data_IF_215008350471
#
_entry.id   IF_215008350471
#
_cell.length_a   1.000
_cell.length_b   1.000
_cell.length_c   1.000
_cell.angle_alpha   90.00
_cell.angle_beta   90.00
_cell.angle_gamma   90.00
#
_symmetry.space_group_name_H-M   'P 1'
#
loop_
_entity.id
_entity.type
_entity.pdbx_description
1 polymer ?
#
# COMPACT_ATOMS: atom_id res chain seq x y z
N UNK A 1 -45.42 48.78 13.70
CA UNK A 1 -45.74 47.30 13.27
C UNK A 1 -46.92 47.26 12.68
N UNK A 2 -47.05 46.84 11.20
CA UNK A 2 -48.24 46.07 10.51
C UNK A 2 -47.99 44.60 10.89
N UNK A 3 -49.26 44.41 11.47
CA UNK A 3 -49.53 42.74 11.46
C UNK A 3 -49.23 42.16 10.74
N UNK A 4 -48.52 41.31 10.38
CA UNK A 4 -48.78 40.50 9.25
C UNK A 4 -50.08 39.79 9.46
N UNK A 5 -50.44 39.62 7.89
CA UNK A 5 -51.71 39.27 7.72
C UNK A 5 -51.88 38.03 7.40
N UNK A 6 -52.28 37.09 8.32
CA UNK A 6 -52.32 35.68 8.51
C UNK A 6 -53.50 35.27 7.87
N UNK A 7 -53.00 34.09 6.93
CA UNK A 7 -53.99 33.26 5.78
C UNK A 7 -54.98 33.40 6.51
N UNK A 8 -54.94 32.98 7.77
CA UNK A 8 -56.32 32.54 8.36
C UNK A 8 -57.17 33.83 8.82
N UNK A 9 -56.99 34.59 8.61
CA UNK A 9 -57.60 36.42 8.97
C UNK A 9 -57.85 36.57 7.57
N UNK A 10 -57.16 36.53 6.62
CA UNK A 10 -57.25 36.67 5.22
C UNK A 10 -58.90 35.51 4.76
N UNK A 11 -59.13 34.51 5.07
CA UNK A 11 -59.90 33.45 4.79
C UNK A 11 -61.26 34.07 5.91
N UNK A 12 -61.25 34.33 7.08
CA UNK A 12 -61.77 34.88 7.34
C UNK A 12 -62.84 36.17 7.10
N UNK A 13 -61.97 37.33 6.65
CA UNK A 13 -62.07 37.90 6.10
C UNK A 13 -63.39 38.02 4.81
N UNK A 14 -62.71 36.96 3.83
CA UNK A 14 -62.90 36.68 2.66
C UNK A 14 -64.63 35.66 2.66
N UNK A 15 -64.98 35.00 3.82
CA UNK A 15 -65.65 33.97 4.30
C UNK A 15 -67.19 35.16 4.99
N UNK A 16 -66.45 36.30 5.82
CA UNK A 16 -67.75 36.81 6.29
C UNK A 16 -67.92 38.03 5.48
N UNK A 17 -67.17 37.94 4.17
CA UNK A 17 -68.31 38.91 2.77
C UNK A 17 -69.19 37.56 2.14
N UNK A 18 -68.35 36.98 1.97
CA UNK A 18 -69.27 35.79 1.15
C UNK A 18 -70.88 35.30 1.55
N UNK A 19 -70.27 34.94 2.91
CA UNK A 19 -71.97 34.99 3.81
C UNK A 19 -72.85 35.89 4.69
N UNK A 20 -72.37 37.25 4.46
CA UNK A 20 -73.25 38.49 4.31
C UNK A 20 -74.34 38.27 3.61
N UNK A 21 -75.61 38.26 5.03
CA UNK A 21 -77.05 38.77 4.24
C UNK A 21 -77.71 40.11 5.21
N UNK A 22 -77.03 40.87 5.39
CA UNK A 22 -77.20 42.37 6.18
C UNK A 22 -78.37 42.98 4.40
N UNK A 23 -79.53 43.73 5.14
CA UNK A 23 -79.55 44.67 4.08
C UNK A 23 -78.99 45.77 4.33
N UNK A 24 -78.17 46.88 3.00
CA UNK A 24 -77.07 47.35 3.37
C UNK A 24 -76.14 47.44 3.82
N UNK A 25 -75.52 46.18 3.70
CA UNK A 25 -74.31 45.92 4.01
C UNK A 25 -73.39 46.66 2.51
N UNK A 26 -72.13 47.51 3.12
CA UNK A 26 -71.25 47.81 1.56
C UNK A 26 -70.70 47.12 1.57
N UNK A 27 -70.65 46.04 0.62
CA UNK A 27 -70.30 44.79 -0.14
C UNK A 27 -68.38 45.42 -1.16
N UNK A 28 -69.17 45.97 -1.94
CA UNK A 28 -68.03 46.78 -2.57
C UNK A 28 -66.99 47.55 -2.03
N UNK A 29 -66.84 48.23 -1.00
CA UNK A 29 -66.12 48.64 -0.05
C UNK A 29 -65.68 47.28 0.42
N UNK A 30 -66.08 46.65 0.93
CA UNK A 30 -65.14 45.07 1.91
C UNK A 30 -64.83 44.39 0.85
N UNK A 31 -64.97 44.21 -0.35
CA UNK A 31 -64.80 43.26 -1.24
C UNK A 31 -63.64 44.05 -1.57
N UNK A 32 -63.26 44.91 -2.33
CA UNK A 32 -62.05 45.96 -2.67
C UNK A 32 -60.92 45.47 -1.48
N UNK A 33 -61.24 45.87 -0.22
CA UNK A 33 -60.37 46.21 0.46
C UNK A 33 -59.92 44.66 0.93
N UNK A 34 -60.52 43.88 1.06
CA UNK A 34 -60.36 42.15 0.88
C UNK A 34 -59.29 42.08 -0.29
N UNK A 35 -59.48 42.25 -1.59
CA UNK A 35 -58.61 41.87 -2.48
C UNK A 35 -57.20 43.18 -2.44
N UNK A 36 -57.23 44.22 -2.22
CA UNK A 36 -56.20 45.16 -1.56
C UNK A 36 -55.32 44.03 -0.58
N UNK A 37 -56.09 43.85 0.45
CA UNK A 37 -55.05 43.00 1.41
C UNK A 37 -54.69 41.69 0.78
N UNK A 38 -55.25 40.68 -0.50
CA UNK A 38 -54.72 39.76 -0.46
C UNK A 38 -53.44 40.08 -1.49
N UNK A 39 -53.93 41.13 -2.02
CA UNK A 39 -52.57 41.42 -3.21
C UNK A 39 -51.43 41.68 -2.11
N UNK A 40 -51.40 42.82 -1.30
CA UNK A 40 -50.32 42.92 -0.22
C UNK A 40 -49.79 41.47 0.44
N UNK A 41 -50.50 40.51 0.44
CA UNK A 41 -50.23 39.70 1.17
C UNK A 41 -49.59 38.41 0.18
N UNK A 42 -49.82 38.12 -0.99
CA UNK A 42 -49.10 37.94 -2.15
C UNK A 42 -47.88 38.35 -2.60
N UNK A 43 -48.00 39.56 -2.41
CA UNK A 43 -46.59 40.21 -2.81
C UNK A 43 -45.39 40.66 -2.09
N UNK A 44 -46.06 40.19 -0.75
CA UNK A 44 -45.16 40.34 0.73
C UNK A 44 -44.69 38.82 0.67
N UNK A 45 -45.61 37.73 0.81
CA UNK A 45 -44.87 35.89 0.96
C UNK A 45 -44.45 35.48 -0.22
N UNK A 46 -44.67 36.05 -1.05
CA UNK A 46 -43.70 35.41 -2.59
C UNK A 46 -42.23 36.20 -2.79
N UNK A 47 -42.05 36.87 -2.48
CA UNK A 47 -40.87 37.79 -2.53
C UNK A 47 -39.76 36.97 -1.80
N UNK A 48 -39.63 36.72 -0.44
CA UNK A 48 -38.36 36.54 0.22
C UNK A 48 -38.30 34.57 -0.02
N UNK A 49 -39.42 33.77 -0.36
CA UNK A 49 -39.64 32.28 0.10
C UNK A 49 -38.56 31.73 -0.94
N UNK A 50 -38.48 32.23 -2.05
CA UNK A 50 -37.51 31.32 -2.79
C UNK A 50 -36.42 32.32 -3.41
N UNK A 51 -35.25 31.58 -3.49
CA UNK A 51 -33.56 32.01 -4.32
C UNK A 51 -34.18 32.29 -5.81
N UNK A 52 -34.03 33.52 -6.79
CA UNK A 52 -34.46 33.74 -7.26
C UNK A 52 -34.15 32.94 -8.79
N UNK A 53 -34.41 32.84 -10.19
CA UNK A 53 -34.08 32.03 -11.11
C UNK A 53 -33.36 33.25 -12.12
N UNK A 54 -33.29 34.41 -12.14
CA UNK A 54 -33.43 35.32 -12.90
C UNK A 54 -32.30 36.76 -12.24
N UNK A 55 -32.09 36.69 -11.38
CA UNK A 55 -31.41 37.73 -10.97
C UNK A 55 -30.47 37.07 -9.50
N UNK A 56 -29.19 37.89 -9.29
CA UNK A 56 -28.74 37.62 -8.15
C UNK A 56 -29.23 37.66 -6.86
N UNK A 57 -29.28 36.80 -5.76
CA UNK A 57 -29.92 36.44 -5.07
C UNK A 57 -29.14 35.47 -3.76
N UNK A 58 -29.21 35.40 -2.41
CA UNK A 58 -28.50 35.12 -1.73
C UNK A 58 -29.23 34.00 -0.23
N UNK A 59 -29.20 33.13 0.14
CA UNK A 59 -29.75 32.56 1.19
C UNK A 59 -28.90 32.70 2.31
N UNK A 60 -29.35 33.54 3.22
CA UNK A 60 -28.54 33.71 4.64
C UNK A 60 -28.50 32.40 5.45
N UNK A 61 -29.34 31.46 5.05
CA UNK A 61 -29.56 29.76 5.92
C UNK A 61 -28.74 29.20 5.12
N UNK A 62 -28.53 27.66 5.58
CA UNK A 62 -27.65 26.57 5.02
C UNK A 62 -28.62 25.84 3.94
N UNK A 63 -28.30 25.91 2.97
CA UNK A 63 -29.09 24.90 1.91
C UNK A 63 -28.19 23.50 2.14
N UNK A 64 -29.52 22.58 2.33
CA UNK A 64 -28.88 20.63 1.86
C UNK A 64 -29.51 20.58 0.63
N UNK A 65 -28.67 19.79 -0.16
CA UNK A 65 -29.09 19.67 -1.55
C UNK A 65 -29.28 17.89 -1.93
N UNK A 66 -30.38 16.99 -1.27
CA UNK A 66 -30.49 15.79 -1.18
C UNK A 66 -30.43 14.90 -1.93
N UNK A 67 -30.08 15.94 -3.26
CA UNK A 67 -29.76 15.10 -4.82
C UNK A 67 -28.14 15.12 -5.24
N UNK A 68 -27.61 16.31 -4.38
CA UNK A 68 -26.34 16.43 -5.37
C UNK A 68 -26.63 18.22 -5.52
N UNK A 69 -25.96 18.83 -5.99
CA UNK A 69 -25.33 20.22 -6.60
C UNK A 69 -25.16 19.77 -8.12
N UNK A 70 -25.30 20.61 -9.10
CA UNK A 70 -25.05 20.32 -10.46
C UNK A 70 -24.77 21.75 -11.05
N UNK A 71 -23.65 22.29 -10.84
CA UNK A 71 -23.28 23.51 -11.77
C UNK A 71 -22.47 23.31 -13.12
N UNK A 72 -23.43 23.77 -14.00
CA UNK A 72 -22.96 23.83 -15.11
C UNK A 72 -21.83 25.05 -15.98
N UNK A 73 -21.47 25.69 -14.75
CA UNK A 73 -20.53 26.95 -15.17
C UNK A 73 -19.68 26.47 -13.66
N UNK A 74 -18.41 27.60 -13.35
CA UNK A 74 -18.26 27.99 -12.00
C UNK A 74 -18.77 28.14 -11.08
N UNK A 75 -18.63 27.12 -9.72
CA UNK A 75 -18.76 27.00 -8.46
C UNK A 75 -17.31 27.86 -7.79
N UNK A 76 -17.86 28.98 -7.24
CA UNK A 76 -16.69 29.99 -6.21
C UNK A 76 -17.21 29.45 -4.89
N UNK A 77 -16.39 28.70 -4.26
CA UNK A 77 -16.13 28.12 -2.76
C UNK A 77 -15.19 28.90 -2.04
N UNK A 78 -15.73 30.15 -1.50
CA UNK A 78 -14.52 31.07 -0.76
C UNK A 78 -14.26 30.30 0.30
N UNK A 79 -15.01 29.53 1.02
CA UNK A 79 -14.23 29.00 2.47
C UNK A 79 -13.71 27.71 2.02
N UNK A 80 -13.80 26.77 1.04
CA UNK A 80 -13.09 25.63 0.66
C UNK A 80 -14.57 24.61 0.73
N UNK A 81 -14.16 23.77 0.36
CA UNK A 81 -15.23 22.25 -0.01
C UNK A 81 -14.81 21.28 1.84
N UNK A 82 -16.55 20.67 2.21
CA UNK A 82 -15.70 19.38 2.71
C UNK A 82 -16.18 18.44 2.16
N UNK A 83 -15.95 16.61 2.56
CA UNK A 83 -16.21 15.91 1.53
C UNK A 83 -16.37 14.65 2.58
N UNK A 84 -17.35 13.99 2.74
CA UNK A 84 -18.04 13.28 3.70
C UNK A 84 -18.09 13.72 5.74
N UNK A 85 -17.60 12.89 6.15
CA UNK A 85 -17.60 13.65 7.84
C UNK A 85 -16.14 13.62 7.74
N UNK A 86 -15.44 14.85 7.18
CA UNK A 86 -14.15 15.34 7.51
C UNK A 86 -13.99 15.46 9.00
N UNK A 87 -12.40 14.95 9.03
CA UNK A 87 -11.56 15.16 10.19
C UNK A 87 -10.16 14.96 9.78
N UNK A 88 -9.45 16.24 10.05
CA UNK A 88 -8.22 16.25 10.01
C UNK A 88 -6.96 15.26 10.61
N UNK A 89 -6.28 14.72 9.96
CA UNK A 89 -5.28 14.11 10.62
C UNK A 89 -4.51 12.97 9.73
N UNK A 90 -3.26 12.92 9.83
CA UNK A 90 -2.43 12.28 8.72
C UNK A 90 -2.54 10.62 8.80
N UNK A 91 -2.83 10.52 10.12
CA UNK A 91 -2.90 8.84 10.07
C UNK A 91 -4.29 8.61 10.28
N UNK A 92 -5.08 9.43 11.14
CA UNK A 92 -6.48 9.03 11.56
C UNK A 92 -7.74 10.10 11.02
N UNK A 93 -7.21 11.15 10.10
CA UNK A 93 -8.41 11.72 9.34
C UNK A 93 -9.68 10.61 8.60
N UNK A 94 -10.27 11.47 8.17
CA UNK A 94 -11.75 11.16 7.60
C UNK A 94 -12.41 12.22 6.37
N UNK A 95 -12.52 11.78 5.25
CA UNK A 95 -13.38 12.40 4.39
C UNK A 95 -12.06 12.96 3.53
N UNK A 96 -12.18 14.13 3.21
CA UNK A 96 -11.60 14.97 2.49
C UNK A 96 -11.60 16.65 2.67
N UNK A 97 -10.53 17.56 2.52
CA UNK A 97 -11.52 18.87 2.14
C UNK A 97 -10.29 19.79 1.28
N UNK A 98 -10.53 20.82 0.72
CA UNK A 98 -9.97 21.51 0.40
C UNK A 98 -10.34 22.74 1.08
N UNK A 99 -9.31 23.50 1.80
CA UNK A 99 -9.34 24.73 2.50
C UNK A 99 -9.35 25.70 1.70
N UNK A 100 -9.28 27.35 2.48
CA UNK A 100 -9.88 28.20 1.84
C UNK A 100 -8.47 29.03 1.14
N UNK A 101 -6.98 27.82 1.43
CA UNK A 101 -5.84 28.77 0.86
C UNK A 101 -5.46 27.61 -0.64
N UNK A 102 -6.82 26.44 -0.65
CA UNK A 102 -5.87 26.07 -1.42
C UNK A 102 -5.18 24.37 -1.24
N UNK A 103 -5.34 24.18 0.12
CA UNK A 103 -4.10 22.82 0.56
C UNK A 103 -5.57 22.01 0.55
N UNK A 104 -4.90 20.60 0.39
CA UNK A 104 -6.03 19.38 -0.27
C UNK A 104 -5.62 18.27 1.05
N UNK A 105 -6.78 17.90 1.93
CA UNK A 105 -6.20 16.48 2.45
C UNK A 105 -7.31 15.68 2.23
N UNK A 106 -6.70 14.37 1.31
CA UNK A 106 -7.81 13.34 0.77
C UNK A 106 -6.85 12.21 1.33
N UNK A 107 -7.72 11.33 1.23
CA UNK A 107 -7.49 9.81 1.62
C UNK A 107 -6.34 9.05 0.68
N UNK A 108 -6.89 9.99 -0.82
CA UNK A 108 -6.34 8.60 -2.13
C UNK A 108 -6.29 9.46 -3.65
N UNK A 109 -5.51 9.58 -3.61
CA UNK A 109 -6.08 10.16 -5.12
C UNK A 109 -5.36 9.55 -6.32
N UNK A 110 -6.15 8.58 -7.49
CA UNK A 110 -5.77 8.40 -8.93
C UNK A 110 -6.26 9.35 -9.64
N UNK A 111 -4.58 9.39 -10.69
CA UNK A 111 -4.62 10.25 -11.83
C UNK A 111 -4.03 9.50 -13.35
N UNK A 112 -4.67 9.61 -14.25
CA UNK A 112 -4.36 8.80 -15.25
C UNK A 112 -3.44 9.13 -16.52
N UNK A 113 -3.38 10.06 -16.24
CA UNK A 113 -2.12 11.26 -17.48
C UNK A 113 -0.80 11.51 -16.58
N UNK A 114 -1.05 12.49 -16.12
CA UNK A 114 0.06 13.09 -15.32
C UNK A 114 0.03 14.31 -13.78
N UNK A 115 0.78 13.69 -12.89
CA UNK A 115 0.38 14.50 -11.78
C UNK A 115 1.96 15.31 -12.12
N UNK A 116 1.45 17.08 -11.62
CA UNK A 116 2.78 17.88 -12.06
C UNK A 116 2.82 18.87 -10.42
N UNK A 117 3.86 18.17 -9.96
CA UNK A 117 4.14 19.20 -9.02
C UNK A 117 5.55 20.20 -8.52
N UNK A 118 5.62 20.45 -7.61
CA UNK A 118 7.12 21.68 -7.27
C UNK A 118 7.78 20.27 -6.76
N UNK A 119 7.38 19.79 -6.04
CA UNK A 119 8.20 18.94 -4.90
C UNK A 119 6.98 17.79 -4.38
N UNK A 120 7.57 16.60 -4.31
CA UNK A 120 6.64 15.47 -3.82
C UNK A 120 7.55 14.48 -2.84
N UNK A 121 7.36 14.95 -1.20
CA UNK A 121 8.11 14.22 -0.30
C UNK A 121 7.16 13.06 -0.04
N UNK A 122 7.86 11.97 0.16
CA UNK A 122 7.80 10.71 -0.05
C UNK A 122 8.62 10.15 0.94
N UNK A 123 8.14 9.13 2.46
CA UNK A 123 8.59 8.08 2.99
C UNK A 123 9.68 7.19 1.90
N UNK A 124 10.82 7.54 2.17
CA UNK A 124 11.66 6.61 1.26
C UNK A 124 12.42 5.14 2.17
N UNK A 125 11.93 5.66 3.31
CA UNK A 125 12.73 4.34 3.71
C UNK A 125 12.04 3.14 4.33
N UNK A 126 12.44 2.10 3.07
CA UNK A 126 12.66 0.38 2.96
C UNK A 126 13.00 0.13 3.69
N UNK A 127 12.77 -0.41 5.18
CA UNK A 127 13.58 -1.50 6.05
C UNK A 127 12.77 -3.30 5.70
N UNK A 128 14.07 -3.92 5.58
CA UNK A 128 13.69 -5.43 5.12
C UNK A 128 14.34 -5.90 6.28
N UNK A 129 13.96 -6.72 6.86
CA UNK A 129 14.27 -7.57 8.04
C UNK A 129 14.64 -9.15 7.47
N UNK A 130 15.82 -10.15 8.09
CA UNK A 130 15.99 -10.88 7.51
C UNK A 130 16.62 -11.03 6.50
N UNK A 131 16.77 -12.15 5.62
CA UNK A 131 17.87 -12.64 4.09
C UNK A 131 17.06 -11.86 2.72
N UNK A 132 17.96 -10.97 2.40
CA UNK A 132 16.67 -10.72 1.33
C UNK A 132 18.13 -11.28 0.23
N UNK A 133 17.14 -12.20 -1.03
CA UNK A 133 18.20 -12.71 -1.97
C UNK A 133 17.50 -12.28 -3.55
N UNK A 134 18.56 -11.81 -3.62
CA UNK A 134 18.39 -11.12 -5.66
C UNK A 134 18.95 -12.24 -6.67
N UNK A 135 18.13 -12.72 -6.95
CA UNK A 135 17.73 -13.86 -7.63
C UNK A 135 16.54 -13.90 -8.34
N UNK A 136 15.82 -15.13 -8.90
CA UNK A 136 14.45 -16.02 -9.33
C UNK A 136 13.77 -15.88 -7.82
N UNK A 137 12.78 -15.80 -7.51
CA UNK A 137 11.89 -15.96 -6.29
C UNK A 137 10.34 -16.08 -6.53
N UNK A 138 9.55 -16.40 -5.75
CA UNK A 138 8.06 -16.86 -5.73
C UNK A 138 8.01 -16.70 -4.49
N UNK A 139 6.62 -16.89 -4.37
CA UNK A 139 5.89 -17.03 -3.14
C UNK A 139 4.83 -18.91 -3.30
N UNK A 140 4.67 -19.51 -2.47
CA UNK A 140 3.62 -20.65 -2.21
C UNK A 140 2.50 -19.96 -2.16
N UNK A 141 1.45 -20.93 -2.82
CA UNK A 141 0.34 -20.52 -3.15
C UNK A 141 -0.53 -21.16 -2.06
N UNK A 142 -0.26 -22.53 -2.95
CA UNK A 142 -0.18 -23.92 -2.05
C UNK A 142 0.45 -25.32 -2.46
N UNK A 143 0.34 -25.98 -2.05
CA UNK A 143 0.82 -27.62 -1.83
C UNK A 143 0.40 -28.57 -1.93
N UNK A 144 0.77 -29.39 -3.10
CA UNK A 144 0.53 -31.25 -3.09
C UNK A 144 1.22 -31.54 -2.73
N UNK A 145 1.08 -32.55 -2.18
CA UNK A 145 2.15 -33.82 -1.52
C UNK A 145 2.14 -34.73 -2.91
N UNK A 146 3.12 -35.25 -3.34
CA UNK A 146 3.28 -36.47 -4.97
C UNK A 146 3.50 -37.25 -3.96
N UNK A 147 3.92 -37.43 -2.65
CA UNK A 147 4.47 -38.64 -2.27
C UNK A 147 6.46 -38.88 -1.94
N UNK A 148 7.10 -39.71 -1.74
CA UNK A 148 8.36 -39.88 -1.81
C UNK A 148 9.60 -38.23 -1.82
N UNK A 149 8.39 -37.48 -0.48
CA UNK A 149 9.12 -36.30 -0.71
C UNK A 149 9.58 -35.03 -1.68
N UNK A 150 8.40 -35.49 -2.68
CA UNK A 150 8.44 -34.47 -4.01
C UNK A 150 7.10 -34.02 -3.52
N UNK A 151 6.59 -32.85 -4.10
CA UNK A 151 5.38 -31.80 -3.79
C UNK A 151 5.59 -30.61 -5.27
N UNK A 152 4.35 -30.80 -5.46
CA UNK A 152 3.38 -29.80 -6.51
C UNK A 152 3.09 -28.27 -5.65
N UNK A 153 3.63 -27.44 -6.20
CA UNK A 153 4.25 -25.94 -5.91
C UNK A 153 3.42 -25.24 -6.62
N UNK A 154 1.87 -24.66 -6.34
CA UNK A 154 1.33 -23.78 -7.17
C UNK A 154 1.92 -22.22 -6.66
N UNK A 155 2.32 -21.47 -7.41
CA UNK A 155 3.24 -20.57 -7.07
C UNK A 155 2.25 -18.88 -7.33
N UNK A 156 2.29 -18.30 -6.29
CA UNK A 156 1.20 -16.85 -6.76
C UNK A 156 2.05 -15.85 -7.90
N UNK A 157 0.88 -15.72 -8.51
CA UNK A 157 0.98 -14.84 -9.94
C UNK A 157 1.43 -13.41 -8.76
N UNK A 158 2.05 -12.71 -9.48
CA UNK A 158 2.66 -11.17 -8.89
C UNK A 158 1.85 -10.29 -9.54
N UNK A 159 1.22 -10.31 -11.09
CA UNK A 159 0.65 -9.68 -11.35
C UNK A 159 -0.30 -10.40 -12.44
N UNK A 160 -1.63 -9.54 -13.30
CA UNK A 160 -1.82 -10.62 -14.40
C UNK A 160 -1.06 -11.00 -15.39
N UNK A 161 -1.30 -12.02 -16.05
CA UNK A 161 -0.11 -12.22 -16.80
C UNK A 161 2.00 -12.94 -16.51
N UNK A 162 2.13 -12.96 -14.77
CA UNK A 162 3.17 -13.93 -14.49
C UNK A 162 3.41 -14.68 -14.92
N UNK A 163 4.49 -15.53 -14.98
CA UNK A 163 5.02 -16.66 -15.25
C UNK A 163 6.20 -16.70 -14.34
N UNK A 164 6.47 -17.72 -13.30
CA UNK A 164 7.51 -18.25 -12.74
C UNK A 164 8.72 -18.07 -13.74
N UNK A 165 9.78 -17.40 -12.96
CA UNK A 165 10.94 -17.59 -13.30
C UNK A 165 11.77 -18.86 -13.05
N UNK A 166 11.18 -19.72 -12.33
CA UNK A 166 12.03 -20.75 -11.78
C UNK A 166 12.32 -21.63 -12.88
N UNK A 167 13.29 -21.92 -13.24
CA UNK A 167 13.83 -23.19 -14.05
C UNK A 167 13.77 -24.46 -13.40
N UNK A 168 14.53 -25.99 -14.35
CA UNK A 168 14.36 -27.13 -13.84
C UNK A 168 16.03 -26.99 -13.43
N UNK A 169 16.19 -27.62 -12.14
CA UNK A 169 17.55 -27.85 -11.53
C UNK A 169 18.19 -26.78 -10.74
N UNK A 170 16.94 -25.70 -10.38
CA UNK A 170 17.42 -25.20 -9.78
C UNK A 170 17.06 -25.68 -8.02
N UNK A 171 18.46 -25.33 -7.24
CA UNK A 171 18.51 -25.30 -5.72
C UNK A 171 18.02 -24.47 -5.28
N UNK A 172 16.66 -24.65 -4.69
CA UNK A 172 15.38 -23.41 -4.06
C UNK A 172 15.48 -23.50 -2.47
N UNK A 173 15.99 -22.30 -2.03
CA UNK A 173 15.81 -22.16 -0.35
C UNK A 173 14.20 -21.54 -0.23
N UNK A 174 13.34 -21.98 0.94
CA UNK A 174 12.95 -21.59 1.21
C UNK A 174 12.29 -21.38 3.01
N UNK A 175 12.23 -19.98 3.21
CA UNK A 175 12.33 -19.67 4.51
C UNK A 175 10.61 -19.49 5.19
N UNK A 176 10.49 -19.81 6.14
CA UNK A 176 8.93 -19.83 7.07
C UNK A 176 9.08 -19.22 8.40
N UNK A 177 8.65 -18.08 8.51
CA UNK A 177 8.77 -17.88 9.85
C UNK A 177 7.08 -17.41 10.20
N UNK A 178 6.76 -19.02 11.35
CA UNK A 178 5.23 -18.67 11.39
C UNK A 178 4.78 -18.49 12.97
N UNK A 179 5.83 -17.71 13.64
CA UNK A 179 5.86 -16.95 14.66
C UNK A 179 4.61 -16.22 15.32
N UNK A 180 4.50 -15.62 14.41
CA UNK A 180 2.93 -14.36 14.63
C UNK A 180 1.29 -15.52 14.51
N UNK A 181 1.59 -16.77 13.48
CA UNK A 181 0.24 -16.89 12.99
C UNK A 181 0.37 -18.49 14.28
N UNK A 182 1.25 -19.17 14.96
CA UNK A 182 1.17 -19.60 16.01
C UNK A 182 1.10 -19.14 17.14
N UNK A 183 1.34 -17.66 17.73
CA UNK A 183 0.93 -17.55 18.63
C UNK A 183 -0.74 -17.12 18.80
N UNK A 184 -1.04 -17.03 17.36
CA UNK A 184 -2.68 -16.82 17.29
C UNK A 184 -3.58 -18.03 17.18
N UNK A 185 -2.80 -19.32 17.23
CA UNK A 185 -3.50 -20.51 16.76
C UNK A 185 -3.23 -21.89 17.74
N UNK A 186 -2.10 -21.42 18.42
CA UNK A 186 -1.97 -22.75 19.63
C UNK A 186 -0.88 -23.63 18.75
N UNK A 187 -0.59 -23.36 17.37
CA UNK A 187 0.37 -24.37 16.85
C UNK A 187 1.82 -24.05 17.16
N UNK A 188 2.14 -25.11 16.63
CA UNK A 188 4.29 -24.55 17.06
C UNK A 188 4.91 -23.14 16.11
N UNK A 189 5.67 -23.07 17.07
CA UNK A 189 6.35 -21.69 16.36
C UNK A 189 7.09 -22.12 15.47
N UNK A 190 7.19 -21.97 14.26
CA UNK A 190 8.15 -22.83 13.50
C UNK A 190 8.81 -21.91 11.91
N UNK A 191 9.83 -21.54 12.97
CA UNK A 191 11.18 -20.82 11.82
C UNK A 191 11.86 -21.78 11.40
N UNK A 192 11.94 -22.36 9.88
CA UNK A 192 12.17 -23.38 9.14
C UNK A 192 13.01 -23.15 8.02
N UNK A 193 14.08 -23.83 7.56
CA UNK A 193 14.39 -24.03 6.27
C UNK A 193 14.05 -25.15 5.35
N UNK A 194 13.08 -25.12 3.75
CA UNK A 194 13.23 -25.95 3.29
C UNK A 194 14.26 -26.22 1.94
N UNK A 195 14.79 -26.75 1.89
CA UNK A 195 15.96 -26.47 0.41
C UNK A 195 15.46 -27.80 -0.32
N UNK A 196 14.85 -27.37 -1.81
CA UNK A 196 14.59 -28.02 -2.61
C UNK A 196 15.02 -28.23 -3.78
N UNK A 197 14.76 -29.23 -4.83
CA UNK A 197 15.44 -29.22 -6.38
C UNK A 197 14.40 -29.21 -6.86
N UNK A 198 14.50 -28.43 -8.19
CA UNK A 198 12.84 -27.85 -8.68
C UNK A 198 12.94 -29.45 -9.79
N UNK A 199 12.45 -29.98 -10.04
CA UNK A 199 12.66 -31.18 -11.13
C UNK A 199 11.57 -31.17 -12.51
N UNK A 200 10.83 -30.17 -12.37
CA UNK A 200 9.76 -29.70 -13.91
C UNK A 200 9.24 -28.52 -13.26
N UNK A 201 9.25 -27.68 -14.49
CA UNK A 201 8.30 -25.89 -14.21
C UNK A 201 7.14 -26.56 -15.71
N UNK A 202 5.81 -25.84 -15.38
CA UNK A 202 4.76 -25.03 -15.99
C UNK A 202 4.69 -24.02 -15.64
N UNK A 203 5.70 -23.29 -16.61
CA UNK A 203 5.27 -21.77 -16.68
C UNK A 203 4.16 -21.04 -16.58
N UNK A 204 3.18 -21.75 -17.51
CA UNK A 204 1.63 -21.06 -18.21
C UNK A 204 1.11 -21.78 -16.74
N UNK A 205 0.58 -22.10 -15.58
CA UNK A 205 0.16 -22.60 -14.85
C UNK A 205 1.08 -21.88 -13.90
N UNK A 206 1.94 -21.26 -13.64
CA UNK A 206 3.03 -21.22 -12.25
C UNK A 206 3.78 -22.06 -11.20
N UNK A 207 2.96 -23.46 -11.87
CA UNK A 207 3.60 -24.43 -10.94
C UNK A 207 4.52 -25.29 -11.10
N UNK A 208 5.56 -25.79 -10.35
CA UNK A 208 6.55 -26.36 -10.61
C UNK A 208 6.45 -27.59 -9.69
N UNK A 209 6.83 -28.41 -9.61
CA UNK A 209 7.39 -29.70 -9.21
C UNK A 209 8.79 -30.00 -8.36
N UNK A 210 8.96 -30.27 -7.39
CA UNK A 210 10.55 -30.07 -6.40
C UNK A 210 10.50 -31.59 -5.75
N UNK A 211 11.57 -32.03 -5.59
CA UNK A 211 11.67 -32.81 -4.32
C UNK A 211 13.01 -32.10 -3.47
N UNK A 212 12.38 -32.90 -2.28
CA UNK A 212 13.04 -32.03 -0.72
C UNK A 212 14.70 -32.68 -0.55
N UNK A 213 15.30 -32.13 -0.19
CA UNK A 213 16.57 -32.76 -0.15
C UNK A 213 16.96 -33.54 1.16
N UNK A 214 17.71 -34.58 0.92
CA UNK A 214 17.62 -35.28 2.58
C UNK A 214 18.37 -34.48 3.58
N UNK A 215 18.24 -34.95 4.92
CA UNK A 215 19.07 -34.33 6.03
C UNK A 215 20.20 -34.36 6.45
N UNK A 216 20.74 -35.14 5.31
CA UNK A 216 22.27 -35.23 5.36
C UNK A 216 22.69 -33.99 4.42
N UNK A 217 22.09 -33.12 3.40
CA UNK A 217 22.48 -32.61 2.43
C UNK A 217 22.46 -31.21 3.00
N UNK A 218 21.79 -30.62 3.90
CA UNK A 218 21.26 -29.83 4.07
C UNK A 218 22.18 -28.84 5.43
N UNK A 219 22.66 -27.76 4.97
CA UNK A 219 23.21 -27.20 6.54
C UNK A 219 22.63 -27.66 7.91
N UNK A 220 21.69 -26.98 8.42
CA UNK A 220 21.50 -27.15 9.59
C UNK A 220 20.55 -29.17 10.43
N UNK A 221 21.73 -29.81 8.82
CA UNK A 221 21.31 -31.42 9.46
C UNK A 221 19.76 -31.82 9.65
N UNK A 222 18.97 -30.96 9.20
CA UNK A 222 16.89 -31.28 9.25
C UNK A 222 16.35 -30.10 8.29
N UNK A 223 16.51 -31.09 7.22
CA UNK A 223 15.04 -30.11 6.03
C UNK A 223 13.32 -30.60 6.77
N UNK A 224 13.25 -29.91 6.20
CA UNK A 224 11.44 -29.60 6.61
C UNK A 224 10.57 -29.41 5.05
N UNK A 225 8.96 -29.58 4.96
CA UNK A 225 8.57 -29.96 3.54
C UNK A 225 8.26 -28.41 3.51
N UNK A 226 8.02 -28.32 1.97
CA UNK A 226 7.29 -27.16 1.94
C UNK A 226 5.49 -26.38 2.28
N UNK A 227 5.64 -25.20 2.87
CA UNK A 227 4.25 -25.07 2.72
C UNK A 227 3.85 -23.76 2.15
N UNK A 228 2.40 -23.51 2.49
CA UNK A 228 1.72 -22.00 2.07
C UNK A 228 2.28 -21.21 2.26
N UNK A 229 2.51 -19.83 1.49
CA UNK A 229 3.19 -18.68 2.38
C UNK A 229 4.64 -18.61 1.90
N UNK A 230 5.18 -19.45 2.04
CA UNK A 230 6.69 -19.55 1.96
C UNK A 230 7.19 -19.14 0.91
N UNK A 231 8.21 -17.92 1.03
CA UNK A 231 8.89 -17.22 0.28
C UNK A 231 9.96 -18.43 -0.41
N UNK A 232 10.19 -18.75 -1.68
CA UNK A 232 11.39 -19.15 -2.16
C UNK A 232 12.55 -18.54 -2.87
N UNK A 233 13.67 -18.95 -2.98
CA UNK A 233 14.31 -18.34 -3.79
C UNK A 233 15.67 -19.49 -4.76
N UNK A 234 15.72 -19.12 -5.50
CA UNK A 234 16.73 -19.73 -6.40
C UNK A 234 18.42 -19.54 -5.14
N UNK A 235 19.32 -20.29 -4.83
CA UNK A 235 20.40 -20.46 -4.47
C UNK A 235 21.41 -21.05 -5.41
N UNK A 236 21.06 -21.53 -6.43
CA UNK A 236 21.86 -22.46 -7.44
C UNK A 236 21.12 -23.19 -8.48
N UNK A 237 22.13 -24.14 -9.33
CA UNK A 237 21.28 -24.22 -9.70
C UNK A 237 22.64 -25.85 -10.34
N UNK A 238 21.65 -27.14 -10.39
CA UNK A 238 22.74 -28.45 -9.98
C UNK A 238 23.54 -28.12 -11.54
N UNK A 239 23.05 -27.85 -12.65
CA UNK A 239 23.65 -27.82 -13.76
C UNK A 239 23.70 -27.12 -15.00
N UNK A 240 23.10 -25.92 -14.88
CA UNK A 240 23.49 -24.64 -15.52
C UNK A 240 23.61 -23.42 -14.81
N UNK A 241 25.41 -23.75 -15.29
CA UNK A 241 26.26 -22.29 -14.68
C UNK A 241 25.86 -21.49 -14.70
N UNK A 242 25.41 -20.76 -15.54
CA UNK A 242 24.39 -19.23 -15.69
C UNK A 242 23.44 -18.98 -14.53
N UNK A 243 22.89 -20.69 -13.85
CA UNK A 243 22.27 -20.24 -12.55
C UNK A 243 22.83 -20.87 -11.41
N UNK A 244 24.12 -20.90 -11.29
CA UNK A 244 24.72 -20.95 -10.47
C UNK A 244 25.10 -20.49 -9.70
N UNK A 245 24.67 -18.83 -9.73
CA UNK A 245 25.24 -17.77 -8.46
C UNK A 245 23.88 -17.21 -8.11
N UNK A 246 24.03 -16.56 -6.90
CA UNK A 246 23.04 -15.61 -6.39
C UNK A 246 23.93 -14.49 -5.50
N UNK A 247 22.98 -13.53 -5.35
CA UNK A 247 23.71 -12.32 -4.54
C UNK A 247 22.68 -12.17 -2.94
N UNK A 248 23.24 -12.44 -2.15
CA UNK A 248 22.37 -12.03 -1.02
C UNK A 248 22.68 -10.78 0.22
N UNK A 249 21.58 -10.38 0.99
CA UNK A 249 21.97 -9.54 2.16
C UNK A 249 21.63 -10.26 3.11
N UNK A 250 22.43 -10.71 4.43
CA UNK A 250 21.71 -11.17 5.72
C UNK A 250 21.88 -10.36 7.00
N UNK A 251 20.62 -9.95 7.59
CA UNK A 251 20.80 -9.61 8.55
C UNK A 251 21.34 -10.15 9.79
N UNK A 252 20.79 -11.10 10.16
CA UNK A 252 21.11 -12.22 10.46
C UNK A 252 22.47 -13.10 10.55
N UNK A 253 23.15 -12.99 9.65
CA UNK A 253 24.74 -13.31 9.19
C UNK A 253 25.21 -11.98 9.31
N UNK A 254 24.88 -10.76 9.33
CA UNK A 254 25.45 -9.13 9.35
C UNK A 254 26.44 -9.18 8.11
N UNK A 255 25.85 -9.82 6.91
CA UNK A 255 26.83 -9.51 5.64
C UNK A 255 26.45 -9.54 4.42
N UNK A 256 26.81 -9.20 3.56
CA UNK A 256 26.41 -9.37 1.70
C UNK A 256 27.19 -10.42 1.05
N UNK A 257 27.14 -10.94 0.11
CA UNK A 257 27.54 -12.50 -0.18
C UNK A 257 27.14 -12.47 -1.48
N UNK A 258 28.63 -12.16 -2.21
CA UNK A 258 27.81 -13.18 -3.72
C UNK A 258 28.13 -14.40 -3.78
N UNK A 259 27.79 -15.22 -3.98
CA UNK A 259 27.68 -16.66 -4.36
C UNK A 259 28.13 -17.22 -5.54
N UNK A 260 28.73 -18.07 -5.96
CA UNK A 260 28.81 -18.63 -7.57
C UNK A 260 29.33 -20.10 -7.32
N UNK A 261 29.01 -20.75 -8.19
CA UNK A 261 29.11 -22.25 -8.43
C UNK A 261 27.99 -22.99 -8.00
N UNK A 262 27.17 -22.67 -7.35
CA UNK A 262 26.28 -23.29 -6.42
C UNK A 262 25.46 -24.22 -6.62
N UNK A 263 26.09 -25.75 -6.52
CA UNK A 263 24.75 -26.83 -7.06
C UNK A 263 23.90 -27.87 -6.08
N UNK A 264 24.04 -27.27 -5.15
CA UNK A 264 23.74 -28.44 -4.02
C UNK A 264 23.33 -27.20 -2.48
N UNK A 265 22.74 -27.52 -1.67
CA UNK A 265 22.66 -26.58 0.16
C UNK A 265 23.60 -26.37 0.62
N UNK A 266 24.47 -27.39 0.75
CA UNK A 266 25.92 -27.25 1.51
C UNK A 266 26.94 -26.74 0.82
N UNK A 267 27.25 -25.25 0.95
CA UNK A 267 28.14 -24.67 0.42
C UNK A 267 29.68 -25.44 0.56
N UNK A 268 30.26 -25.13 -1.15
CA UNK A 268 31.68 -25.68 -0.37
C UNK A 268 32.58 -23.96 -0.64
N UNK A 269 33.69 -23.97 0.19
CA UNK A 269 34.50 -22.46 0.12
C UNK A 269 34.53 -21.94 -1.07
N UNK A 270 34.93 -22.63 -2.03
CA UNK A 270 35.03 -22.11 -3.16
C UNK A 270 33.84 -21.30 -3.99
N UNK A 271 32.48 -21.71 -3.32
CA UNK A 271 31.18 -21.20 -3.61
C UNK A 271 31.37 -19.73 -3.28
N UNK A 272 31.80 -19.27 -2.16
CA UNK A 272 32.12 -17.45 -1.71
C UNK A 272 32.86 -17.05 -2.74
N UNK A 273 32.45 -16.30 -3.96
CA UNK A 273 32.42 -15.34 -4.71
C UNK A 273 33.38 -14.30 -4.00
N UNK A 274 32.36 -13.53 -3.07
CA UNK A 274 32.83 -12.18 -2.59
C UNK A 274 32.03 -11.96 -1.78
N UNK A 275 32.66 -11.50 -0.01
CA UNK A 275 31.63 -11.16 1.12
C UNK A 275 31.96 -9.98 1.99
N UNK A 276 30.94 -9.23 2.41
CA UNK A 276 31.80 -7.71 3.11
C UNK A 276 30.78 -7.81 3.95
N UNK A 277 31.27 -7.86 5.46
CA UNK A 277 30.64 -7.89 6.92
C UNK A 277 31.35 -9.29 7.54
N UNK A 278 30.44 -9.90 8.17
CA UNK A 278 31.20 -10.72 9.78
C UNK A 278 31.87 -11.85 7.85
N UNK A 279 32.93 -12.82 8.57
CA UNK A 279 33.53 -13.72 7.75
C UNK A 279 33.09 -15.08 7.41
N UNK A 280 32.99 -15.74 6.21
CA UNK A 280 32.62 -17.06 6.47
C UNK A 280 33.66 -17.68 7.73
N UNK A 281 33.07 -18.66 8.33
CA UNK A 281 33.61 -19.90 8.62
C UNK A 281 35.30 -20.27 8.83
N UNK A 282 35.61 -20.54 7.03
CA UNK A 282 36.34 -21.16 6.73
C UNK A 282 37.38 -20.10 6.42
N UNK A 283 37.02 -18.59 6.37
CA UNK A 283 37.91 -17.27 6.32
C UNK A 283 38.57 -17.13 8.12
N UNK A 284 38.14 -17.58 8.98
CA UNK A 284 38.02 -17.06 10.15
C UNK A 284 39.15 -18.52 10.52
N UNK A 285 38.78 -19.51 10.06
CA UNK A 285 39.67 -20.70 10.22
C UNK A 285 40.97 -20.40 10.06
N UNK A 286 41.37 -19.61 8.89
CA UNK A 286 43.04 -18.92 8.42
C UNK A 286 43.76 -18.44 9.31
N UNK A 287 43.65 -18.43 10.08
CA UNK A 287 44.56 -17.55 11.19
C UNK A 287 45.10 -16.40 10.86
N UNK A 288 44.38 -15.83 10.45
CA UNK A 288 44.50 -14.50 9.89
C UNK A 288 44.12 -13.08 10.78
N UNK A 289 44.69 -12.27 11.00
CA UNK A 289 44.93 -11.24 11.78
C UNK A 289 43.17 -10.65 11.56
N UNK A 290 42.18 -10.92 11.75
CA UNK A 290 40.67 -10.63 11.81
C UNK A 290 40.71 -10.17 13.21
N UNK A 291 40.21 -9.47 13.53
CA UNK A 291 39.55 -7.94 14.71
C UNK A 291 38.16 -8.39 14.99
N UNK A 292 37.82 -8.99 16.02
CA UNK A 292 36.48 -9.10 16.17
C UNK A 292 35.73 -7.90 16.34
N UNK A 293 34.23 -8.13 16.02
CA UNK A 293 33.62 -6.47 15.49
C UNK A 293 33.73 -5.64 14.51
N UNK A 294 35.07 -6.16 13.90
CA UNK A 294 35.16 -4.99 12.66
C UNK A 294 34.56 -6.24 11.28
N UNK A 295 34.07 -5.65 10.44
CA UNK A 295 33.91 -5.90 9.08
C UNK A 295 34.71 -5.81 7.80
N UNK A 296 34.87 -7.20 7.58
CA UNK A 296 36.15 -7.58 6.61
C UNK A 296 35.49 -7.79 5.04
N UNK A 297 35.89 -7.58 3.95
CA UNK A 297 36.11 -8.09 2.77
C UNK A 297 36.70 -8.92 2.32
N UNK A 298 36.09 -10.18 1.89
CA UNK A 298 36.64 -11.14 1.30
C UNK A 298 36.22 -11.19 -0.45
N UNK A 299 36.78 -11.88 -1.24
CA UNK A 299 37.17 -11.97 -2.80
C UNK A 299 38.00 -12.62 -3.52
N UNK A 300 37.31 -13.15 -4.17
CA UNK A 300 38.26 -14.71 -4.92
C UNK A 300 39.47 -13.58 -5.89
N UNK A 301 39.03 -12.37 -6.14
CA UNK A 301 39.49 -11.65 -6.96
C UNK A 301 39.70 -10.43 -6.85
N UNK A 302 40.64 -9.49 -6.95
CA UNK A 302 40.55 -7.80 -6.72
C UNK A 302 41.30 -6.77 -8.12
N UNK A 303 40.23 -6.87 -8.75
CA UNK A 303 41.06 -5.56 -9.59
C UNK A 303 40.77 -3.84 -8.94
N UNK A 304 41.82 -3.51 -8.85
CA UNK A 304 41.71 -2.30 -8.62
C UNK A 304 43.43 -1.02 -8.81
N UNK A 305 42.96 -0.05 -8.85
CA UNK A 305 44.00 0.67 -8.93
C UNK A 305 44.40 1.56 -7.99
N UNK A 306 44.06 1.59 -7.12
CA UNK A 306 44.26 2.39 -5.61
C UNK A 306 43.80 1.83 -4.59
N UNK A 307 44.64 0.80 -3.70
CA UNK A 307 44.70 0.78 -1.96
C UNK A 307 44.90 1.72 -1.34
N UNK A 308 44.48 2.46 -0.41
CA UNK A 308 44.65 3.66 0.10
C UNK A 308 44.56 2.90 1.63
N UNK A 309 45.54 2.55 2.73
CA UNK A 309 45.78 2.06 4.19
C UNK A 309 45.63 3.62 5.09
N UNK A 310 44.58 3.43 5.51
CA UNK A 310 44.27 4.19 6.86
C UNK A 310 44.42 3.34 8.40
N UNK A 311 44.48 4.14 9.36
CA UNK A 311 44.32 3.20 10.50
C UNK A 311 42.64 4.05 10.71
N UNK A 312 42.48 3.35 11.88
CA UNK A 312 41.04 3.57 12.95
C UNK A 312 41.16 5.22 12.88
N UNK A 313 42.21 6.23 12.92
CA UNK A 313 41.81 7.65 13.43
C UNK A 313 41.91 8.14 12.21
N UNK A 314 42.02 7.61 10.82
CA UNK A 314 41.91 7.62 9.48
C UNK A 314 43.59 8.75 9.31
N UNK A 315 44.41 8.47 10.01
CA UNK A 315 46.01 8.30 9.36
C UNK A 315 46.66 7.53 8.43
N UNK A 316 47.65 8.18 8.20
CA UNK A 316 47.89 7.21 6.55
C UNK A 316 49.30 6.10 7.35
N UNK A 317 48.73 4.78 7.18
CA UNK A 317 49.61 3.90 7.70
C UNK A 317 51.14 3.57 6.33
N UNK A 318 52.41 3.90 6.58
CA UNK A 318 53.17 3.72 5.52
C UNK A 318 53.19 3.34 4.39
N UNK A 319 53.05 3.65 3.48
CA UNK A 319 53.26 2.74 1.81
C UNK A 319 53.90 1.33 1.47
N UNK A 320 53.16 0.59 1.50
CA UNK A 320 54.07 -0.37 0.53
C UNK A 320 54.53 0.04 -1.11
#
# INVERSE_FOLDING_TARGET
MADKLDKSALQSLFEGIRDERRLQANTANRIGNAFLSLLHFCADETSDAFLSRKHDDAAEGMITFLRGLISEQMAQLKAGAQFGDFVSGLYNGKGGQVDANGNAEVESITVRTYMRVMELIVNRLSAQEGDTFFTESDTIESVDSLGDNCYGLHLRSKYSGYFTAQHVGNVIKGVVNNIASAANSGTSADYYTSWMRVNSVNAVKNYIEVTLYPDADVPAGKNFPPCELMNIARYGNQTDESLQSCFYISSSEGRIVKLTGVTKPILDDYNYGMVFGDMPEFVKSLDLPIVKGRDYLYAAGIITQDIIQIDYHASRLSIL
#
